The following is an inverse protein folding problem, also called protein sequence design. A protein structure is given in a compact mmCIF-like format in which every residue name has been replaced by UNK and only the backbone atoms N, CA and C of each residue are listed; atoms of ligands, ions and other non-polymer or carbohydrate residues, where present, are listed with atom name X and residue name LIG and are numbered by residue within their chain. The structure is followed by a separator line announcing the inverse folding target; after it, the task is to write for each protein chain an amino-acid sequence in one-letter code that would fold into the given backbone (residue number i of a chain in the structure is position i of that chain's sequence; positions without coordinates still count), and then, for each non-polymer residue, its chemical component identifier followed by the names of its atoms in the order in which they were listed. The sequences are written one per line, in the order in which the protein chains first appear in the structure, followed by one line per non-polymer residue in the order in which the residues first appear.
data_IF_522595474879
#
_entry.id   IF_522595474879
#
_cell.length_a   1.000
_cell.length_b   1.000
_cell.length_c   1.000
_cell.angle_alpha   90.00
_cell.angle_beta   90.00
_cell.angle_gamma   90.00
#
_symmetry.space_group_name_H-M   'P 1'
#
loop_
_entity.id
_entity.type
_entity.pdbx_description
1 polymer ?
#
# COMPACT_ATOMS: atom_id res chain seq x y z
N UNK A 1 -79.34 -32.76 1.76
CA UNK A 1 -79.03 -31.66 0.26
C UNK A 1 -78.69 -30.44 2.08
N UNK A 2 -77.28 -30.21 1.91
CA UNK A 2 -77.08 -28.34 2.12
C UNK A 2 -75.85 -28.60 1.99
N UNK A 3 -75.14 -28.15 1.03
CA UNK A 3 -73.81 -28.23 0.22
C UNK A 3 -73.42 -26.81 0.46
N UNK A 4 -72.36 -26.02 0.82
CA UNK A 4 -71.47 -25.12 0.45
C UNK A 4 -71.91 -23.53 1.21
N UNK A 5 -71.43 -23.22 2.43
CA UNK A 5 -70.93 -22.03 2.34
C UNK A 5 -69.59 -21.32 3.74
N UNK A 6 -68.62 -21.90 2.75
CA UNK A 6 -67.32 -21.85 3.71
C UNK A 6 -66.03 -21.51 3.17
N UNK A 7 -66.28 -21.85 1.81
CA UNK A 7 -64.94 -21.08 0.96
C UNK A 7 -65.09 -19.79 0.47
N UNK A 8 -65.76 -18.85 0.11
CA UNK A 8 -65.71 -17.69 0.03
C UNK A 8 -65.24 -16.80 0.97
N UNK A 9 -65.10 -16.73 2.16
CA UNK A 9 -64.34 -16.21 3.33
C UNK A 9 -62.64 -16.27 3.34
N UNK A 10 -62.43 -17.51 3.27
CA UNK A 10 -61.27 -18.07 2.71
C UNK A 10 -60.51 -17.62 1.93
N UNK A 11 -61.21 -17.67 0.64
CA UNK A 11 -60.46 -17.35 -0.66
C UNK A 11 -60.52 -15.36 -0.29
N UNK A 12 -61.51 -14.53 -0.12
CA UNK A 12 -61.22 -13.34 0.09
C UNK A 12 -60.43 -12.86 0.70
N UNK A 13 -59.74 -13.35 1.85
CA UNK A 13 -58.99 -13.21 2.76
C UNK A 13 -57.28 -13.30 2.17
N UNK A 14 -57.78 -14.31 1.29
CA UNK A 14 -56.42 -14.78 0.52
C UNK A 14 -56.05 -14.42 -0.53
N UNK A 15 -56.91 -13.15 -0.74
CA UNK A 15 -57.08 -12.34 -1.94
C UNK A 15 -56.52 -10.89 -1.25
N UNK A 16 -57.25 -11.11 -0.41
CA UNK A 16 -56.88 -9.11 0.26
C UNK A 16 -55.70 -9.62 0.96
N UNK A 17 -54.71 -11.07 1.79
CA UNK A 17 -53.59 -11.07 2.09
C UNK A 17 -52.42 -10.85 0.61
N UNK A 18 -52.82 -11.55 -0.64
CA UNK A 18 -51.97 -11.45 -1.66
C UNK A 18 -52.12 -9.62 -2.42
N UNK A 19 -53.08 -9.02 -2.38
CA UNK A 19 -53.03 -7.48 -2.71
C UNK A 19 -52.15 -7.05 -1.38
N UNK A 20 -52.20 -7.12 -0.45
CA UNK A 20 -51.41 -6.38 0.69
C UNK A 20 -50.09 -6.76 0.44
N UNK A 21 -49.49 -7.81 0.09
CA UNK A 21 -48.43 -8.49 -0.40
C UNK A 21 -47.88 -8.00 -1.45
N UNK A 22 -48.79 -7.57 -2.36
CA UNK A 22 -48.50 -7.35 -3.89
C UNK A 22 -48.19 -5.55 -3.83
N UNK A 23 -48.31 -4.89 -2.88
CA UNK A 23 -48.76 -3.77 -2.49
C UNK A 23 -47.36 -3.10 -1.91
N UNK A 24 -46.65 -4.09 -1.57
CA UNK A 24 -44.95 -4.35 -1.30
C UNK A 24 -44.73 -4.31 -2.69
N UNK A 25 -44.63 -3.14 -3.34
CA UNK A 25 -43.20 -3.18 -4.51
C UNK A 25 -41.80 -2.98 -3.44
N UNK A 26 -41.05 -3.44 -3.72
CA UNK A 26 -39.82 -3.75 -3.23
C UNK A 26 -39.27 -2.40 -3.61
N UNK A 27 -38.94 -1.64 -2.52
CA UNK A 27 -38.40 -0.33 -2.51
C UNK A 27 -37.39 -0.88 -3.24
N UNK A 28 -36.62 -0.61 -4.33
CA UNK A 28 -35.37 -0.23 -4.38
C UNK A 28 -35.09 0.56 -3.49
N UNK A 29 -33.59 -0.07 -3.26
CA UNK A 29 -33.11 0.95 -2.20
C UNK A 29 -32.41 1.78 -2.34
N UNK A 30 -32.96 3.37 -2.26
CA UNK A 30 -32.43 4.02 -3.00
C UNK A 30 -31.43 4.56 -2.61
N UNK A 31 -30.65 4.91 -3.85
CA UNK A 31 -29.15 4.74 -3.42
C UNK A 31 -28.57 6.11 -2.10
N UNK A 32 -28.69 5.85 -1.24
CA UNK A 32 -28.93 6.71 0.07
C UNK A 32 -27.81 8.04 0.15
N UNK A 33 -28.51 9.18 -0.16
CA UNK A 33 -28.17 10.72 -0.96
C UNK A 33 -27.05 11.02 0.33
N UNK A 34 -26.60 10.68 1.68
CA UNK A 34 -25.93 10.37 2.62
C UNK A 34 -24.99 11.32 1.97
N UNK A 35 -24.59 12.78 2.44
CA UNK A 35 -23.21 13.06 1.98
C UNK A 35 -21.92 12.49 3.04
N UNK A 36 -22.04 12.08 3.80
CA UNK A 36 -21.13 11.24 4.43
C UNK A 36 -21.19 9.85 4.04
N UNK A 37 -21.20 8.92 2.83
CA UNK A 37 -21.12 8.18 2.51
C UNK A 37 -20.58 8.48 1.05
N UNK A 38 -20.50 9.87 0.91
CA UNK A 38 -19.13 10.10 -0.30
C UNK A 38 -17.93 9.99 0.56
N UNK A 39 -17.98 10.46 1.85
CA UNK A 39 -16.87 10.41 2.55
C UNK A 39 -16.62 8.79 2.93
N UNK A 40 -15.83 7.82 2.20
CA UNK A 40 -15.58 6.57 2.04
C UNK A 40 -14.89 6.28 3.37
N UNK A 41 -14.57 6.51 3.99
CA UNK A 41 -13.13 7.03 4.88
C UNK A 41 -13.44 5.74 6.35
N UNK A 42 -13.72 4.65 6.10
CA UNK A 42 -13.70 3.53 6.51
C UNK A 42 -13.91 2.39 6.40
N UNK A 43 -13.41 1.80 5.20
CA UNK A 43 -13.25 0.84 4.32
C UNK A 43 -11.93 0.16 4.04
N UNK A 44 -10.85 -0.35 4.68
CA UNK A 44 -9.47 -0.77 4.40
C UNK A 44 -9.78 -1.45 3.13
N UNK A 45 -10.20 -1.58 2.40
CA UNK A 45 -10.04 -1.94 0.90
C UNK A 45 -10.50 -1.29 -0.34
N UNK A 46 -10.41 -0.06 0.16
CA UNK A 46 -10.92 1.38 -0.85
C UNK A 46 -9.08 1.56 -1.50
N UNK A 47 -9.09 1.36 -2.72
CA UNK A 47 -8.21 2.15 -3.39
C UNK A 47 -8.71 3.53 -4.07
N UNK A 48 -7.71 4.58 -4.03
CA UNK A 48 -7.95 5.77 -4.79
C UNK A 48 -7.06 6.40 -5.04
N UNK A 49 -7.26 7.42 -6.18
CA UNK A 49 -6.35 8.05 -6.55
C UNK A 49 -6.72 9.79 -5.86
N UNK A 50 -5.10 10.46 -5.08
CA UNK A 50 -5.57 11.52 -4.76
C UNK A 50 -5.15 12.48 -5.52
N UNK A 51 -6.39 13.50 -6.13
CA UNK A 51 -6.11 14.37 -7.10
C UNK A 51 -6.02 15.63 -6.46
N UNK A 52 -5.49 16.59 -7.08
CA UNK A 52 -5.32 18.03 -6.69
C UNK A 52 -5.30 18.61 -8.30
N UNK A 53 -6.13 19.92 -7.93
CA UNK A 53 -6.11 20.77 -8.95
C UNK A 53 -5.09 22.12 -8.89
N UNK A 54 -4.39 22.26 -10.65
CA UNK A 54 -4.00 24.12 -10.99
C UNK A 54 -4.62 24.46 -11.46
N UNK A 55 -4.18 25.54 -11.53
CA UNK A 55 -5.05 26.68 -12.64
C UNK A 55 -5.66 26.16 -14.17
N UNK A 56 -5.17 24.89 -14.20
CA UNK A 56 -4.46 24.68 -16.24
C UNK A 56 -4.84 23.14 -15.79
N UNK A 57 -4.34 22.11 -15.06
CA UNK A 57 -4.32 20.57 -14.80
C UNK A 57 -4.96 20.11 -13.72
N UNK A 58 -5.69 19.08 -13.68
CA UNK A 58 -5.93 17.84 -12.67
C UNK A 58 -4.45 17.03 -12.85
N UNK A 59 -4.12 17.03 -11.33
CA UNK A 59 -2.63 16.48 -11.19
C UNK A 59 -3.13 15.38 -10.03
N UNK A 60 -2.39 14.15 -10.06
CA UNK A 60 -2.29 12.86 -9.09
C UNK A 60 -1.40 12.37 -8.33
N UNK A 61 -1.11 12.35 -7.35
CA UNK A 61 -0.11 11.71 -6.51
C UNK A 61 0.50 10.38 -6.99
N UNK A 62 1.44 10.45 -7.05
CA UNK A 62 2.02 9.03 -7.78
C UNK A 62 3.17 8.89 -6.69
N UNK A 63 3.39 7.73 -6.41
CA UNK A 63 4.24 7.11 -6.00
C UNK A 63 5.37 6.02 -6.52
N UNK A 64 6.42 6.39 -7.17
CA UNK A 64 7.15 5.75 -8.25
C UNK A 64 7.99 4.31 -7.44
N UNK A 65 8.12 3.45 -8.04
CA UNK A 65 8.92 2.65 -7.67
C UNK A 65 10.13 2.26 -6.88
N UNK A 66 10.85 3.61 -7.63
CA UNK A 66 12.50 3.97 -7.28
C UNK A 66 12.03 5.06 -6.01
N UNK A 67 10.72 5.00 -5.63
CA UNK A 67 10.73 6.30 -4.25
C UNK A 67 10.82 7.94 -4.77
N UNK A 68 10.41 7.98 -6.13
CA UNK A 68 10.46 9.42 -6.09
C UNK A 68 8.76 9.59 -6.05
N UNK A 69 8.24 11.10 -5.17
CA UNK A 69 7.13 11.23 -4.99
C UNK A 69 6.80 12.34 -6.15
N UNK A 70 6.13 12.23 -6.63
CA UNK A 70 5.62 13.51 -8.11
C UNK A 70 3.84 13.25 -8.56
N UNK A 71 3.71 14.52 -9.04
CA UNK A 71 2.68 14.54 -9.56
C UNK A 71 2.33 14.25 -11.07
N UNK A 72 1.35 13.29 -11.20
CA UNK A 72 0.84 13.21 -12.41
C UNK A 72 -0.20 13.31 -13.30
N UNK A 73 -0.64 13.33 -14.10
CA UNK A 73 -2.11 13.90 -14.83
C UNK A 73 -2.23 12.17 -15.20
N UNK A 74 -1.63 11.07 -15.33
CA UNK A 74 -2.41 10.12 -15.47
C UNK A 74 -3.03 9.39 -14.43
N UNK A 75 -4.11 8.62 -14.25
CA UNK A 75 -4.20 7.93 -13.38
C UNK A 75 -3.96 5.87 -13.92
N UNK A 76 -2.56 6.71 -13.59
CA UNK A 76 -1.36 5.03 -13.64
C UNK A 76 -1.98 3.73 -12.29
N UNK A 77 -1.11 2.92 -11.89
CA UNK A 77 -0.72 2.03 -11.07
C UNK A 77 -0.67 2.25 -10.24
N UNK A 78 0.92 3.46 -9.94
CA UNK A 78 1.18 4.00 -9.31
C UNK A 78 1.17 5.19 -8.61
N UNK A 79 -0.27 5.91 -9.50
CA UNK A 79 -0.82 6.96 -8.65
C UNK A 79 -1.78 6.25 -7.54
N UNK A 80 -2.32 4.87 -7.71
CA UNK A 80 -3.16 4.28 -6.58
C UNK A 80 -2.44 4.05 -5.56
N UNK A 81 -3.58 4.88 -4.15
CA UNK A 81 -3.10 4.85 -2.79
C UNK A 81 -4.21 4.26 -1.75
N UNK A 82 -3.20 3.86 -1.31
CA UNK A 82 -3.98 3.28 0.16
C UNK A 82 -3.92 4.35 1.26
N UNK A 83 -5.50 4.84 2.15
CA UNK A 83 -5.29 5.37 3.09
C UNK A 83 -5.35 4.85 4.40
N UNK A 84 -4.16 4.27 5.09
CA UNK A 84 -4.74 3.58 6.39
C UNK A 84 -4.96 4.25 7.72
N UNK A 85 -5.90 4.33 8.44
CA UNK A 85 -6.12 5.53 8.97
C UNK A 85 -5.72 4.48 10.65
N UNK A 86 -4.65 5.98 11.56
CA UNK A 86 -4.23 5.35 12.51
C UNK A 86 -5.24 5.35 13.30
N UNK A 87 -5.61 6.84 13.08
CA UNK A 87 -6.48 7.57 14.03
C UNK A 87 -7.91 8.28 13.77
N UNK A 88 -8.99 8.67 13.90
CA UNK A 88 -9.88 8.85 13.26
C UNK A 88 -9.44 10.57 12.43
N UNK A 89 -8.24 11.12 13.24
CA UNK A 89 -7.64 12.32 12.14
C UNK A 89 -6.31 12.06 11.67
N UNK A 90 -6.04 10.89 11.70
CA UNK A 90 -4.31 10.34 11.55
C UNK A 90 -4.44 9.30 10.41
N UNK A 91 -3.68 9.64 9.64
CA UNK A 91 -4.02 8.93 7.84
C UNK A 91 -2.16 8.26 7.70
N UNK A 92 -1.72 6.94 7.46
CA UNK A 92 -0.91 6.77 6.57
C UNK A 92 -0.97 6.96 5.04
N UNK A 93 -0.41 7.10 4.70
CA UNK A 93 -0.27 7.33 2.77
C UNK A 93 0.35 6.42 2.06
N UNK A 94 -0.27 5.21 1.52
CA UNK A 94 0.38 4.00 0.96
C UNK A 94 0.27 4.40 -0.40
N UNK A 95 1.43 3.97 -0.90
CA UNK A 95 1.21 3.55 -2.90
C UNK A 95 1.64 2.12 -2.55
N UNK A 96 -0.04 1.80 -3.48
CA UNK A 96 0.06 0.24 -3.72
C UNK A 96 0.84 -0.25 -4.25
N UNK A 97 1.10 0.07 -5.58
CA UNK A 97 1.83 -0.71 -6.41
C UNK A 97 2.98 -0.20 -6.02
N UNK A 98 3.98 0.41 -5.63
CA UNK A 98 4.86 0.91 -5.05
C UNK A 98 5.45 -0.01 -3.65
N UNK A 99 4.68 0.13 -3.15
CA UNK A 99 4.43 -0.33 -1.55
C UNK A 99 5.28 0.34 -0.42
N UNK A 100 5.32 1.83 -0.73
CA UNK A 100 5.56 2.39 -0.26
C UNK A 100 4.62 3.48 0.45
N UNK A 101 5.19 3.77 1.95
CA UNK A 101 4.76 5.47 2.43
C UNK A 101 4.89 6.32 1.93
N UNK A 102 4.19 7.59 1.98
CA UNK A 102 4.17 8.74 1.82
C UNK A 102 4.93 9.26 3.01
N UNK A 103 5.63 10.34 3.06
CA UNK A 103 6.62 10.61 4.76
C UNK A 103 7.13 12.08 4.05
N UNK A 104 6.97 13.38 4.93
CA UNK A 104 7.31 14.44 5.01
C UNK A 104 8.44 14.56 5.64
N UNK A 105 9.72 15.21 5.31
CA UNK A 105 10.87 15.87 6.49
C UNK A 105 10.52 16.78 6.90
N UNK A 106 11.39 17.09 7.80
CA UNK A 106 11.35 18.63 8.60
C UNK A 106 11.08 19.45 8.11
N UNK A 107 11.72 20.08 6.88
CA UNK A 107 11.70 21.06 5.76
C UNK A 107 9.85 20.98 4.66
N UNK A 108 9.12 19.82 5.07
CA UNK A 108 8.26 19.75 4.20
C UNK A 108 8.67 19.52 2.94
N UNK A 109 9.30 18.50 2.60
CA UNK A 109 9.47 17.93 1.16
C UNK A 109 8.79 16.42 1.47
N UNK A 110 8.25 16.05 0.57
CA UNK A 110 7.73 14.62 0.45
C UNK A 110 8.54 13.59 0.26
N UNK A 111 8.88 12.82 0.45
CA UNK A 111 9.59 11.93 -0.10
C UNK A 111 8.93 10.27 0.38
N UNK A 112 9.48 9.13 -0.15
CA UNK A 112 8.34 7.42 0.29
C UNK A 112 10.02 6.81 0.99
N UNK A 113 9.25 6.38 1.96
CA UNK A 113 10.02 4.92 2.69
C UNK A 113 9.11 3.56 2.56
N UNK A 114 9.38 2.76 2.72
CA UNK A 114 8.90 1.30 3.01
C UNK A 114 8.65 0.67 4.18
N UNK A 115 9.34 1.89 5.37
CA UNK A 115 8.94 1.59 6.87
C UNK A 115 8.05 2.71 6.81
N UNK A 116 6.93 2.77 7.90
CA UNK A 116 6.03 3.99 8.21
C UNK A 116 7.02 4.36 9.49
N UNK A 117 7.63 5.58 9.92
CA UNK A 117 8.13 5.80 10.72
C UNK A 117 6.86 7.39 11.01
N UNK A 118 6.47 6.73 12.21
CA UNK A 118 5.21 7.89 12.64
C UNK A 118 5.84 9.41 12.43
N UNK A 119 7.05 9.59 12.99
CA UNK A 119 6.97 11.21 12.62
C UNK A 119 6.94 11.76 11.23
N UNK A 120 7.51 10.92 10.91
CA UNK A 120 7.68 11.41 9.20
C UNK A 120 6.49 11.05 8.10
N UNK A 121 5.88 9.86 8.25
CA UNK A 121 4.96 9.27 7.46
C UNK A 121 3.29 9.23 8.04
N UNK A 122 2.93 10.22 8.67
CA UNK A 122 1.46 10.38 9.44
C UNK A 122 0.97 12.00 9.39
N UNK A 123 0.56 11.54 8.74
CA UNK A 123 -0.45 12.95 8.54
C UNK A 123 -1.88 13.25 9.10
N UNK A 124 -2.15 14.61 9.67
CA UNK A 124 -3.56 14.60 10.06
C UNK A 124 -4.39 14.78 8.72
N UNK A 125 -5.37 14.66 8.68
CA UNK A 125 -6.61 14.85 8.03
C UNK A 125 -7.54 15.89 8.77
N UNK A 126 -8.15 16.48 7.03
CA UNK A 126 -9.41 17.32 7.23
C UNK A 126 -9.77 17.00 6.37
N UNK A 127 -11.26 16.60 6.51
CA UNK A 127 -12.02 16.97 5.48
C UNK A 127 -12.96 18.91 5.47
N UNK A 128 -12.21 19.87 4.46
CA UNK A 128 -13.43 21.24 4.33
C UNK A 128 -14.39 21.57 3.97
N UNK A 129 -15.08 22.95 4.16
CA UNK A 129 -16.10 22.98 4.12
C UNK A 129 -16.74 23.04 2.27
N UNK A 130 -15.58 23.19 1.89
CA UNK A 130 -15.34 23.09 -0.19
C UNK A 130 -15.16 21.61 -0.39
N UNK A 131 -15.82 20.80 0.81
CA UNK A 131 -15.32 19.37 0.38
C UNK A 131 -14.32 18.22 -0.59
N UNK A 132 -13.41 19.16 -0.27
CA UNK A 132 -11.82 18.73 0.02
C UNK A 132 -11.24 18.52 1.16
N UNK A 133 -10.27 17.55 1.02
CA UNK A 133 -9.00 17.01 1.69
C UNK A 133 -8.11 17.71 2.07
N UNK A 134 -7.57 17.95 2.93
CA UNK A 134 -6.17 18.34 3.47
C UNK A 134 -5.56 17.48 4.43
N UNK A 135 -4.03 17.37 4.23
CA UNK A 135 -3.39 16.05 4.90
C UNK A 135 -2.02 17.45 4.97
N UNK A 136 -1.68 17.36 6.36
CA UNK A 136 -0.51 18.30 7.12
C UNK A 136 0.22 17.10 8.09
N UNK A 137 2.02 17.66 8.02
CA UNK A 137 2.67 16.64 9.04
C UNK A 137 2.16 16.80 10.38
N UNK A 138 2.05 15.44 11.01
CA UNK A 138 1.86 15.67 12.45
C UNK A 138 3.10 16.07 13.34
N UNK A 139 3.81 16.23 12.31
CA UNK A 139 5.72 16.85 13.01
C UNK A 139 5.02 18.22 13.15
N UNK A 140 5.46 18.94 11.83
CA UNK A 140 5.61 19.93 11.55
C UNK A 140 4.33 21.19 11.44
N UNK A 141 3.28 20.39 10.85
CA UNK A 141 1.99 21.02 10.50
C UNK A 141 2.28 21.90 9.20
N UNK A 142 3.22 21.34 8.34
CA UNK A 142 3.17 21.51 7.18
C UNK A 142 2.46 20.57 5.89
N UNK A 143 1.82 20.87 5.10
CA UNK A 143 0.86 20.97 4.22
C UNK A 143 1.66 20.28 3.48
N UNK A 144 0.78 19.30 2.96
CA UNK A 144 1.66 18.33 1.80
C UNK A 144 1.10 18.69 0.86
N UNK A 145 1.96 18.96 -0.37
CA UNK A 145 1.87 20.37 -1.41
C UNK A 145 2.87 19.55 -2.70
N UNK A 146 1.91 19.04 -3.95
CA UNK A 146 2.47 18.61 -4.78
C UNK A 146 3.31 19.34 -6.17
N UNK A 147 3.36 21.17 -5.79
CA UNK A 147 4.12 21.89 -6.07
C UNK A 147 5.28 22.66 -5.47
N UNK A 148 5.61 21.91 -4.33
CA UNK A 148 6.33 22.32 -3.36
C UNK A 148 6.45 23.47 -2.30
N UNK A 149 5.44 24.32 -2.50
CA UNK A 149 4.69 25.19 -1.53
C UNK A 149 4.71 24.96 -0.25
N UNK A 150 5.60 25.70 0.54
CA UNK A 150 5.36 25.04 2.10
C UNK A 150 4.63 25.88 2.84
N UNK A 151 3.47 25.60 3.42
CA UNK A 151 2.50 26.17 4.08
C UNK A 151 2.35 25.63 5.46
N UNK A 152 1.79 26.28 6.19
CA UNK A 152 1.81 25.26 7.75
C UNK A 152 0.04 25.68 7.49
N UNK A 153 -0.69 24.45 8.27
CA UNK A 153 -2.23 24.83 8.18
C UNK A 153 -2.42 25.26 9.71
N UNK A 154 -3.27 26.31 9.34
CA UNK A 154 -4.10 27.62 10.06
C UNK A 154 -5.26 27.71 9.78
N UNK A 155 -6.24 27.15 10.75
CA UNK A 155 -7.80 27.13 10.65
C UNK A 155 -7.84 28.76 10.14
N UNK A 156 -8.48 28.96 9.25
CA UNK A 156 -9.27 30.28 8.89
C UNK A 156 -8.30 30.76 7.72
N UNK A 157 -6.89 30.40 7.40
CA UNK A 157 -6.58 30.81 6.39
C UNK A 157 -6.54 29.93 5.14
N UNK A 158 -5.99 31.25 4.37
CA UNK A 158 -6.31 30.67 2.76
C UNK A 158 -5.50 29.56 2.26
N UNK A 159 -5.51 28.09 1.60
CA UNK A 159 -4.98 26.95 0.96
C UNK A 159 -4.35 26.72 0.11
N UNK A 160 -3.49 26.92 -0.40
CA UNK A 160 -3.16 26.59 -1.67
C UNK A 160 -3.77 25.78 -2.47
N UNK A 161 -4.16 26.03 -3.58
CA UNK A 161 -4.89 24.43 -4.06
C UNK A 161 -4.50 22.96 -4.39
N UNK A 162 -3.25 23.27 -4.66
CA UNK A 162 -2.45 22.22 -4.73
C UNK A 162 -2.19 21.33 -2.94
N UNK A 163 -2.72 21.89 -2.32
CA UNK A 163 -3.21 21.33 -1.11
C UNK A 163 -4.32 20.75 -0.73
N UNK A 164 -5.42 20.95 -1.63
CA UNK A 164 -6.56 20.55 -1.36
C UNK A 164 -6.20 19.34 -2.66
N UNK A 165 -6.54 18.44 -1.94
CA UNK A 165 -6.55 16.77 -2.33
C UNK A 165 -8.40 16.68 -2.82
N UNK A 166 -8.86 15.52 -3.61
CA UNK A 166 -9.97 14.70 -3.74
C UNK A 166 -10.02 13.70 -3.71
N UNK A 167 -10.43 12.37 -3.38
CA UNK A 167 -10.18 11.42 -3.14
C UNK A 167 -11.09 10.37 -4.26
N UNK A 168 -10.55 10.33 -5.05
CA UNK A 168 -10.94 9.71 -6.57
C UNK A 168 -11.32 8.18 -6.35
N UNK A 169 -12.32 7.32 -6.80
CA UNK A 169 -12.81 5.94 -6.87
C UNK A 169 -11.39 5.20 -8.40
N UNK A 170 -11.06 4.37 -7.37
CA UNK A 170 -9.73 3.65 -8.58
C UNK A 170 -10.45 3.06 -9.51
N UNK A 171 -10.24 3.22 -10.72
CA UNK A 171 -10.72 2.25 -11.92
C UNK A 171 -9.75 1.75 -12.16
N UNK A 172 -8.28 1.69 -12.31
CA UNK A 172 -7.26 0.71 -12.40
C UNK A 172 -7.58 -0.69 -12.11
N UNK A 173 -7.13 -1.76 -12.87
CA UNK A 173 -7.85 -3.08 -12.43
C UNK A 173 -6.85 -3.41 -11.54
N UNK A 174 -6.75 -4.42 -10.08
CA UNK A 174 -6.26 -5.02 -9.44
C UNK A 174 -4.88 -5.90 -9.63
N UNK A 175 -5.53 -6.54 -10.69
CA UNK A 175 -3.90 -7.37 -11.37
C UNK A 175 -3.02 -6.79 -11.45
N UNK A 176 -3.09 -5.36 -12.18
CA UNK A 176 -1.83 -4.08 -12.37
C UNK A 176 -1.24 -4.02 -10.98
N UNK A 177 -1.84 -4.27 -9.82
CA UNK A 177 -1.27 -3.32 -8.53
C UNK A 177 -0.63 -4.50 -8.06
N UNK A 178 -0.64 -6.05 -8.57
CA UNK A 178 0.13 -6.66 -7.88
C UNK A 178 1.59 -6.94 -8.29
N UNK A 179 2.40 -7.07 -7.25
CA UNK A 179 3.67 -7.47 -7.69
C UNK A 179 4.04 -9.03 -8.20
N UNK A 180 3.84 -9.08 -9.22
CA UNK A 180 4.16 -10.32 -10.10
C UNK A 180 5.69 -11.18 -9.13
N UNK A 181 5.32 -11.65 -8.08
CA UNK A 181 6.38 -12.59 -7.54
C UNK A 181 7.34 -12.93 -8.49
N UNK A 182 8.45 -12.92 -8.80
CA UNK A 182 9.31 -13.27 -9.97
C UNK A 182 9.49 -14.69 -9.98
N UNK A 183 8.94 -15.79 -11.31
CA UNK A 183 8.87 -17.19 -10.78
C UNK A 183 10.39 -17.90 -10.95
N UNK A 184 11.07 -17.43 -10.23
CA UNK A 184 13.05 -18.01 -10.05
C UNK A 184 12.54 -18.43 -8.85
N UNK A 185 11.77 -19.06 -8.44
CA UNK A 185 11.87 -20.13 -7.23
C UNK A 185 12.78 -21.47 -7.71
N UNK A 186 13.53 -21.66 -7.49
CA UNK A 186 14.54 -22.82 -7.78
C UNK A 186 13.10 -24.25 -7.80
N UNK A 187 12.52 -24.63 -9.12
CA UNK A 187 11.63 -25.64 -9.07
C UNK A 187 12.12 -26.85 -8.73
N UNK A 188 11.73 -27.32 -7.06
CA UNK A 188 12.28 -28.93 -6.83
C UNK A 188 12.04 -29.60 -8.20
N UNK A 189 12.67 -30.01 -8.94
CA UNK A 189 12.45 -30.71 -9.75
C UNK A 189 11.13 -32.68 -9.65
N UNK A 190 11.39 -32.31 -8.45
CA UNK A 190 10.70 -33.78 -7.91
C UNK A 190 9.20 -33.10 -8.27
N UNK A 191 9.07 -32.01 -7.50
CA UNK A 191 7.49 -30.94 -7.11
C UNK A 191 7.36 -29.93 -8.52
N UNK A 192 7.31 -30.32 -9.74
CA UNK A 192 7.42 -29.15 -10.91
C UNK A 192 5.82 -28.12 -10.34
N UNK A 193 5.07 -28.81 -9.99
CA UNK A 193 3.74 -28.29 -9.82
C UNK A 193 3.43 -27.20 -8.59
N UNK A 194 4.82 -27.60 -7.66
CA UNK A 194 4.48 -26.87 -6.22
C UNK A 194 3.15 -27.71 -5.34
N UNK A 195 2.68 -28.98 -5.85
CA UNK A 195 1.54 -29.38 -5.07
C UNK A 195 1.40 -29.71 -3.64
N UNK A 196 3.26 -30.07 -3.03
CA UNK A 196 2.96 -30.38 -1.69
C UNK A 196 3.89 -28.51 -0.58
N UNK A 197 3.68 -27.86 -1.73
CA UNK A 197 3.90 -26.48 -0.92
C UNK A 197 4.11 -26.59 0.51
N UNK A 198 5.62 -26.25 0.53
CA UNK A 198 6.08 -25.63 2.11
C UNK A 198 5.56 -24.63 2.79
N UNK A 199 4.72 -24.63 3.84
CA UNK A 199 4.50 -24.27 4.41
C UNK A 199 5.56 -23.44 5.00
N UNK A 200 6.05 -21.98 4.33
CA UNK A 200 6.78 -21.31 5.44
C UNK A 200 6.80 -20.75 6.69
N UNK A 201 6.41 -21.59 7.34
CA UNK A 201 5.95 -21.24 8.96
C UNK A 201 7.81 -21.44 9.97
N UNK A 202 7.98 -19.87 10.49
CA UNK A 202 8.09 -19.79 11.92
C UNK A 202 9.95 -19.85 11.15
N UNK A 203 10.09 -18.51 10.66
CA UNK A 203 11.90 -17.89 10.72
C UNK A 203 11.79 -16.68 11.34
N UNK A 204 10.29 -16.23 11.79
CA UNK A 204 10.40 -14.91 12.45
C UNK A 204 9.66 -14.80 13.96
N UNK A 205 9.19 -15.68 14.35
CA UNK A 205 8.88 -16.04 15.92
C UNK A 205 10.17 -16.46 16.68
N UNK A 206 10.97 -15.92 16.93
CA UNK A 206 11.91 -16.26 18.29
C UNK A 206 11.72 -14.16 19.15
N UNK A 207 11.20 -14.85 19.76
CA UNK A 207 10.97 -13.72 21.22
C UNK A 207 11.97 -13.95 21.52
N UNK A 208 13.24 -12.64 21.94
CA UNK A 208 14.18 -12.78 23.29
C UNK A 208 13.66 -13.33 24.30
N UNK A 209 14.18 -14.26 25.36
CA UNK A 209 14.08 -14.53 26.53
C UNK A 209 14.02 -13.14 27.54
N UNK A 210 13.55 -12.97 28.29
CA UNK A 210 13.83 -11.81 29.18
C UNK A 210 14.46 -12.15 30.02
N UNK A 211 15.58 -11.23 30.28
CA UNK A 211 16.53 -11.16 31.62
C UNK A 211 16.27 -11.02 33.21
N UNK A 212 16.23 -11.84 33.37
CA UNK A 212 15.67 -11.50 35.06
C UNK A 212 17.48 -12.00 35.70
N UNK A 213 17.64 -11.37 36.94
CA UNK A 213 19.05 -11.75 37.59
C UNK A 213 18.79 -12.67 38.96
N UNK A 214 19.48 -13.49 39.20
CA UNK A 214 20.32 -13.93 40.41
C UNK A 214 21.02 -14.79 39.73
N UNK A 215 22.25 -14.86 40.41
CA UNK A 215 23.60 -15.70 40.54
C UNK A 215 23.27 -17.15 41.50
N UNK A 216 24.64 -17.66 40.90
CA UNK A 216 24.92 -19.33 41.91
C UNK A 216 24.30 -20.71 41.60
N UNK A 217 25.47 -21.41 40.87
CA UNK A 217 26.52 -22.45 41.43
C UNK A 217 26.92 -22.67 40.57
N UNK A 218 28.44 -23.15 40.81
CA UNK A 218 29.25 -23.34 40.18
C UNK A 218 29.56 -24.94 39.16
N UNK A 219 30.39 -24.89 38.46
CA UNK A 219 31.69 -26.38 37.69
C UNK A 219 30.50 -27.55 37.33
N UNK A 220 31.17 -27.90 35.91
CA UNK A 220 31.96 -28.43 35.89
C UNK A 220 31.94 -28.96 33.93
N UNK A 221 33.76 -28.73 33.31
CA UNK A 221 33.68 -29.03 32.24
C UNK A 221 33.88 -30.21 31.75
N UNK A 222 33.72 -30.54 30.25
CA UNK A 222 34.81 -31.34 29.64
C UNK A 222 35.56 -30.87 27.99
N UNK A 223 36.52 -30.52 27.99
CA UNK A 223 37.23 -30.89 26.53
C UNK A 223 36.57 -31.26 25.50
N UNK A 224 37.04 -30.58 24.57
CA UNK A 224 37.94 -30.73 24.01
C UNK A 224 37.91 -31.29 22.70
N UNK A 225 37.42 -30.29 21.66
CA UNK A 225 37.61 -31.26 20.04
C UNK A 225 37.81 -30.00 18.96
N UNK A 226 39.51 -30.07 18.89
CA UNK A 226 40.06 -28.83 18.04
C UNK A 226 39.69 -29.57 16.52
N UNK A 227 39.19 -28.89 15.59
CA UNK A 227 39.42 -29.20 13.80
C UNK A 227 39.69 -28.28 13.29
N UNK A 228 40.79 -27.95 13.03
CA UNK A 228 41.49 -27.16 11.99
C UNK A 228 40.89 -26.30 10.83
N UNK A 229 41.52 -24.70 11.06
CA UNK A 229 41.01 -23.91 10.09
C UNK A 229 42.17 -23.95 8.75
N UNK A 230 41.14 -24.46 7.68
CA UNK A 230 41.43 -24.30 6.21
C UNK A 230 40.65 -23.79 5.31
N UNK A 231 41.68 -23.40 4.55
CA UNK A 231 41.62 -22.19 3.26
C UNK A 231 40.07 -22.55 2.49
N UNK A 232 39.68 -21.44 1.77
CA UNK A 232 38.15 -21.19 0.74
C UNK A 232 39.09 -21.53 -0.81
N UNK A 233 38.82 -22.77 -0.83
CA UNK A 233 39.32 -23.26 -2.39
C UNK A 233 38.07 -23.17 -3.03
N UNK A 234 38.05 -21.59 -3.94
CA UNK A 234 36.40 -21.12 -5.04
C UNK A 234 36.84 -22.43 -6.05
N UNK A 235 35.24 -22.98 -6.26
CA UNK A 235 35.26 -24.06 -7.82
C UNK A 235 34.55 -22.54 -8.82
N UNK A 236 35.35 -22.45 -9.86
CA UNK A 236 34.95 -21.62 -10.83
C UNK A 236 34.06 -22.99 -11.55
N UNK A 237 32.96 -22.89 -11.58
CA UNK A 237 31.87 -23.49 -13.06
C UNK A 237 31.25 -22.78 -13.56
N UNK A 238 32.20 -21.82 -14.55
CA UNK A 238 31.34 -21.38 -15.76
C UNK A 238 30.68 -22.19 -16.93
N UNK A 239 29.34 -21.90 -17.14
CA UNK A 239 28.64 -23.34 -17.94
C UNK A 239 28.68 -23.16 -19.36
N UNK A 240 29.86 -21.87 -19.76
CA UNK A 240 29.74 -21.73 -21.24
C UNK A 240 31.10 -21.05 -22.11
N UNK A 241 31.31 -22.09 -21.82
CA UNK A 241 32.70 -22.48 -22.76
C UNK A 241 32.59 -22.06 -24.25
N UNK A 242 32.35 -21.08 -25.08
CA UNK A 242 32.86 -20.80 -26.51
C UNK A 242 34.20 -20.38 -26.89
N UNK A 243 35.11 -20.86 -27.45
CA UNK A 243 36.48 -20.59 -27.56
C UNK A 243 36.60 -19.82 -28.61
N UNK A 244 37.19 -19.11 -27.63
CA UNK A 244 38.61 -17.79 -27.86
C UNK A 244 38.63 -17.26 -30.00
N UNK A 245 38.69 -15.59 -29.85
CA UNK A 245 39.49 -15.07 -30.52
C UNK A 245 39.70 -13.76 -30.09
N UNK A 246 40.67 -13.79 -29.77
CA UNK A 246 41.64 -12.98 -29.41
C UNK A 246 41.51 -11.33 -30.14
N UNK A 247 40.65 -10.34 -29.66
CA UNK A 247 40.99 -8.91 -29.92
C UNK A 247 42.93 -8.45 -29.63
N UNK A 248 43.38 -7.85 -30.25
CA UNK A 248 44.65 -6.76 -30.18
C UNK A 248 44.36 -5.97 -28.91
N UNK A 249 45.46 -5.35 -28.19
CA UNK A 249 45.69 -4.57 -27.08
C UNK A 249 45.72 -3.16 -28.28
N UNK A 250 44.57 -2.56 -27.61
CA UNK A 250 44.45 -0.99 -28.24
C UNK A 250 44.99 -0.20 -26.69
N UNK A 251 45.62 1.31 -27.52
CA UNK A 251 47.16 1.73 -26.98
C UNK A 251 46.51 2.74 -25.82
N UNK A 252 47.32 3.02 -24.88
CA UNK A 252 47.47 3.91 -23.56
C UNK A 252 47.47 5.29 -24.81
N UNK A 253 46.75 6.24 -24.14
CA UNK A 253 46.30 7.63 -24.47
C UNK A 253 47.01 8.22 -23.10
N UNK A 254 47.97 8.14 -23.39
CA UNK A 254 49.56 9.33 -22.82
C UNK A 254 48.45 10.85 -22.35
N UNK A 255 48.49 11.23 -21.34
CA UNK A 255 48.61 12.69 -21.24
C UNK A 255 49.99 13.70 -21.64
N UNK A 256 49.70 14.13 -22.85
CA UNK A 256 51.11 15.24 -23.12
C UNK A 256 50.76 16.44 -22.44
N UNK A 257 50.84 17.38 -21.70
CA UNK A 257 51.49 18.44 -21.44
C UNK A 257 52.39 19.11 -22.36
N UNK A 258 51.80 20.45 -23.40
CA UNK A 258 52.68 21.28 -24.19
C UNK A 258 51.74 22.65 -24.30
N UNK A 259 52.68 23.58 -23.72
CA UNK A 259 52.91 24.85 -24.21
C UNK A 259 51.73 25.75 -23.90
#
# INVERSE_FOLDING_TARGET
MEITKTSGMRDVVLVFLLAVLQGFRLVDALPNPSPLLGSNWGNPRRYVHLQTSSDVNNFYLEISLNGHVCKTTLRSSYSVILLKAETRERVAILGVKSNRYLCMDALGNPFSSTVCHKEDCLFNHKLLENHRDVYYSCRTGILLNLEGIKQVYTVGQNIPQTSLFLSEKNTVPLERLLHREKRNRVVDPSDPYNMLGQTEEDEDSRAMPELDDTLDQEAELPEGRNISRETPHSPSDDPWNVHSLNPPPSPRIMNAMVG
#
